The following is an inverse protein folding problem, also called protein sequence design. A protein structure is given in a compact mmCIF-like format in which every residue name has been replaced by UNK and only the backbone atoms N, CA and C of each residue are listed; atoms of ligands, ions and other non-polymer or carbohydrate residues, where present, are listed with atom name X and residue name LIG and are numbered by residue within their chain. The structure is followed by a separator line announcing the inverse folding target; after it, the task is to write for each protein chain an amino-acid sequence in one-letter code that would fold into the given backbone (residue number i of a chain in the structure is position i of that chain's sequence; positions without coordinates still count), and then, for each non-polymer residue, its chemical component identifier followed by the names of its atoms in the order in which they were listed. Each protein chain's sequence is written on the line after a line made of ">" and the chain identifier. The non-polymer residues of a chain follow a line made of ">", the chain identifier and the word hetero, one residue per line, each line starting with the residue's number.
data_IF_040413237886
#
_entry.id   IF_040413237886
#
_cell.length_a   1.000
_cell.length_b   1.000
_cell.length_c   1.000
_cell.angle_alpha   90.00
_cell.angle_beta   90.00
_cell.angle_gamma   90.00
#
_symmetry.space_group_name_H-M   'P 1'
#
loop_
_entity.id
_entity.type
_entity.pdbx_description
1 polymer ?
#
# COMPACT_ATOMS: atom_id res chain seq x y z
N UNK A 1 -13.56 70.04 -20.66
CA UNK A 1 -14.28 68.45 -20.54
C UNK A 1 -14.44 68.13 -18.61
N UNK A 2 -15.78 67.57 -18.26
CA UNK A 2 -16.00 67.89 -17.09
C UNK A 2 -15.47 66.48 -16.55
N UNK A 3 -14.31 67.08 -15.17
CA UNK A 3 -13.81 65.59 -14.87
C UNK A 3 -14.27 64.77 -13.80
N UNK A 4 -14.37 63.57 -14.01
CA UNK A 4 -15.52 62.47 -12.91
C UNK A 4 -14.14 62.66 -11.75
N UNK A 5 -14.61 62.55 -10.61
CA UNK A 5 -13.68 61.70 -9.51
C UNK A 5 -13.93 60.32 -9.49
N UNK A 6 -12.99 59.42 -9.34
CA UNK A 6 -12.28 58.12 -9.03
C UNK A 6 -14.26 57.66 -8.59
N UNK A 7 -14.74 58.55 -7.32
CA UNK A 7 -15.59 57.57 -6.96
C UNK A 7 -16.70 57.59 -8.23
N UNK A 8 -17.16 58.51 -8.88
CA UNK A 8 -18.51 59.10 -9.89
C UNK A 8 -17.97 57.98 -10.84
N UNK A 9 -17.12 57.71 -11.59
CA UNK A 9 -16.19 56.35 -12.45
C UNK A 9 -16.65 55.38 -11.47
N UNK A 10 -16.20 55.32 -10.72
CA UNK A 10 -16.50 53.65 -9.66
C UNK A 10 -18.13 53.55 -9.99
N UNK A 11 -18.96 54.55 -9.69
CA UNK A 11 -20.30 54.55 -9.49
C UNK A 11 -20.70 54.09 -10.77
N UNK A 12 -20.36 54.67 -11.92
CA UNK A 12 -21.00 54.36 -12.99
C UNK A 12 -20.76 52.67 -13.55
N UNK A 13 -19.45 52.16 -13.21
CA UNK A 13 -19.13 50.84 -13.66
C UNK A 13 -19.75 49.66 -12.86
N UNK A 14 -20.32 50.73 -11.66
CA UNK A 14 -21.29 49.51 -10.73
C UNK A 14 -22.54 49.41 -11.28
N UNK A 15 -23.07 51.14 -11.35
CA UNK A 15 -24.50 50.70 -12.09
C UNK A 15 -24.43 50.15 -13.41
N UNK A 16 -23.32 50.04 -14.49
CA UNK A 16 -23.20 49.38 -15.85
C UNK A 16 -23.11 47.88 -15.69
N UNK A 17 -22.25 47.24 -14.49
CA UNK A 17 -22.43 46.30 -14.30
C UNK A 17 -23.45 45.37 -13.49
N UNK A 18 -24.13 45.72 -12.76
CA UNK A 18 -25.97 45.89 -12.48
C UNK A 18 -26.89 45.63 -13.11
N UNK A 19 -26.48 46.67 -14.58
CA UNK A 19 -27.53 46.53 -15.10
C UNK A 19 -26.99 45.54 -16.34
N UNK A 20 -26.14 45.13 -16.62
CA UNK A 20 -25.66 43.95 -17.90
C UNK A 20 -25.38 42.67 -17.12
N UNK A 21 -25.16 42.60 -15.77
CA UNK A 21 -25.46 41.04 -15.36
C UNK A 21 -25.84 41.01 -13.90
N UNK A 22 -27.40 41.42 -13.79
CA UNK A 22 -28.48 41.39 -13.06
C UNK A 22 -28.93 39.92 -12.36
N UNK A 23 -28.26 38.78 -13.35
CA UNK A 23 -28.19 37.17 -12.71
C UNK A 23 -27.74 36.80 -12.20
N UNK A 24 -27.75 35.38 -11.55
CA UNK A 24 -26.89 34.64 -11.39
C UNK A 24 -26.43 33.62 -12.21
N UNK A 25 -25.13 33.31 -12.31
CA UNK A 25 -24.22 33.16 -13.00
C UNK A 25 -23.53 31.75 -12.71
N UNK A 26 -23.62 30.71 -13.35
CA UNK A 26 -22.91 29.22 -12.71
C UNK A 26 -21.35 29.41 -13.21
N UNK A 27 -20.40 29.43 -12.15
CA UNK A 27 -18.51 29.16 -12.92
C UNK A 27 -18.25 28.29 -12.42
N UNK A 28 -17.67 27.74 -13.38
CA UNK A 28 -16.35 26.93 -12.77
C UNK A 28 -14.98 27.40 -12.90
N UNK A 29 -14.17 26.98 -11.29
CA UNK A 29 -13.08 27.47 -11.37
C UNK A 29 -12.57 26.95 -10.03
N UNK A 30 -11.23 26.83 -9.89
CA UNK A 30 -9.91 25.92 -8.92
C UNK A 30 -10.11 26.96 -7.86
N UNK A 31 -9.90 27.01 -6.64
CA UNK A 31 -10.14 27.48 -5.66
C UNK A 31 -8.45 27.48 -4.80
N UNK A 32 -7.75 28.94 -5.38
CA UNK A 32 -6.35 29.11 -4.79
C UNK A 32 -6.19 29.42 -3.65
N UNK A 33 -7.17 30.23 -2.95
CA UNK A 33 -7.34 30.37 -1.42
C UNK A 33 -8.70 30.70 -1.32
N UNK A 34 -8.67 30.32 0.18
CA UNK A 34 -9.83 30.05 1.03
C UNK A 34 -9.85 30.47 2.59
N UNK A 35 -10.19 31.70 2.81
CA UNK A 35 -9.77 32.22 4.00
C UNK A 35 -11.42 32.49 4.62
N UNK A 36 -11.10 31.72 5.91
CA UNK A 36 -12.37 32.80 6.68
C UNK A 36 -12.06 33.61 7.76
N UNK A 37 -12.68 34.49 8.16
CA UNK A 37 -12.36 35.59 9.17
C UNK A 37 -12.86 35.12 10.41
N UNK A 38 -12.70 36.33 11.56
CA UNK A 38 -13.41 36.23 12.61
C UNK A 38 -15.17 35.97 12.96
N UNK A 39 -15.84 37.08 11.53
CA UNK A 39 -17.41 37.56 11.89
C UNK A 39 -17.95 36.20 10.75
N UNK A 40 -17.06 35.20 10.60
CA UNK A 40 -17.62 33.67 10.08
C UNK A 40 -17.63 33.93 8.01
N UNK A 41 -17.47 35.28 7.49
CA UNK A 41 -17.73 35.06 6.48
C UNK A 41 -16.19 34.09 5.74
N UNK A 42 -16.43 33.40 4.22
CA UNK A 42 -15.69 33.00 3.61
C UNK A 42 -14.98 34.24 2.60
N UNK A 43 -13.64 34.25 2.23
CA UNK A 43 -13.45 34.95 1.40
C UNK A 43 -12.41 33.67 0.70
N UNK A 44 -12.72 33.81 -0.91
CA UNK A 44 -11.94 32.94 -2.08
C UNK A 44 -10.94 33.81 -2.83
N UNK A 45 -10.14 32.46 -3.37
CA UNK A 45 -9.67 33.54 -4.78
C UNK A 45 -10.23 32.10 -5.63
N UNK A 46 -10.94 32.82 -7.22
CA UNK A 46 -11.30 31.95 -7.64
C UNK A 46 -10.21 32.35 -9.11
N UNK A 47 -9.74 31.14 -10.00
CA UNK A 47 -8.59 30.51 -10.66
C UNK A 47 -8.72 29.90 -11.87
N UNK A 48 -8.52 30.05 -12.89
CA UNK A 48 -8.52 29.29 -13.92
C UNK A 48 -7.35 29.07 -15.10
N UNK A 49 -7.33 28.16 -14.92
CA UNK A 49 -5.53 27.13 -16.17
C UNK A 49 -5.87 26.96 -16.95
N UNK A 50 -4.97 27.40 -17.93
CA UNK A 50 -5.50 26.53 -19.35
C UNK A 50 -4.71 25.34 -19.24
N UNK A 51 -5.81 24.14 -19.57
CA UNK A 51 -5.37 22.82 -19.98
C UNK A 51 -4.01 22.43 -20.20
N UNK A 52 -3.47 23.17 -21.53
CA UNK A 52 -2.28 22.60 -22.26
C UNK A 52 -0.93 23.04 -21.23
N UNK A 53 -0.65 24.77 -21.09
CA UNK A 53 -0.12 25.35 -20.53
C UNK A 53 0.05 25.30 -19.14
N UNK A 54 -1.14 24.85 -18.09
CA UNK A 54 -1.15 25.36 -16.71
C UNK A 54 -0.72 26.77 -16.32
N UNK A 55 -0.72 27.99 -17.28
CA UNK A 55 -0.99 29.27 -17.28
C UNK A 55 -1.96 29.40 -16.41
N UNK A 56 -1.71 30.88 -15.70
CA UNK A 56 -3.03 31.64 -15.28
C UNK A 56 -3.95 31.93 -16.21
N UNK A 57 -5.14 31.92 -17.13
CA UNK A 57 -6.42 32.87 -17.95
C UNK A 57 -7.52 33.60 -16.85
N UNK A 58 -7.43 33.12 -15.75
CA UNK A 58 -8.32 34.33 -15.35
C UNK A 58 -8.30 34.39 -14.07
N UNK A 59 -8.72 34.90 -13.28
CA UNK A 59 -8.59 35.17 -11.58
C UNK A 59 -9.12 36.28 -11.38
N UNK A 60 -10.26 36.02 -10.27
CA UNK A 60 -11.62 36.44 -9.49
C UNK A 60 -11.41 36.48 -8.11
N UNK A 61 -11.80 37.44 -7.22
CA UNK A 61 -11.98 37.72 -5.49
C UNK A 61 -13.84 37.42 -5.85
N UNK A 62 -13.42 36.21 -4.90
CA UNK A 62 -14.94 35.75 -4.29
C UNK A 62 -15.50 35.78 -2.64
N UNK A 63 -16.37 35.88 -2.37
CA UNK A 63 -16.83 36.27 -0.74
C UNK A 63 -18.11 35.20 -1.04
N UNK A 64 -18.13 34.31 0.21
CA UNK A 64 -19.77 33.71 0.81
C UNK A 64 -19.65 33.94 2.35
N UNK A 65 -21.10 34.88 2.27
CA UNK A 65 -21.43 35.76 3.69
C UNK A 65 -21.54 34.84 4.21
N UNK A 66 -21.56 34.93 6.02
CA UNK A 66 -21.60 34.08 7.33
C UNK A 66 -22.82 33.11 7.08
N UNK A 67 -23.68 33.51 6.58
CA UNK A 67 -25.25 32.81 6.61
C UNK A 67 -24.99 32.05 5.76
N UNK A 68 -24.75 31.93 4.29
CA UNK A 68 -24.68 31.13 3.19
C UNK A 68 -23.68 30.28 3.99
N UNK A 69 -22.29 30.70 3.87
CA UNK A 69 -21.32 29.90 4.23
C UNK A 69 -21.64 28.78 5.45
N UNK A 70 -22.08 29.19 6.86
CA UNK A 70 -22.42 27.72 7.32
C UNK A 70 -23.23 27.12 6.68
N UNK A 71 -24.04 27.26 6.02
CA UNK A 71 -25.07 25.90 5.59
C UNK A 71 -24.15 25.35 4.30
N UNK A 72 -23.52 26.22 3.38
CA UNK A 72 -22.99 25.94 1.86
C UNK A 72 -21.60 24.88 2.64
N UNK A 73 -20.98 25.04 3.46
CA UNK A 73 -19.63 24.25 3.35
C UNK A 73 -19.87 23.27 4.25
N UNK A 74 -21.10 22.73 5.14
CA UNK A 74 -20.99 21.36 5.48
C UNK A 74 -21.97 20.68 4.64
N UNK A 75 -22.40 21.29 3.61
CA UNK A 75 -23.72 20.53 2.80
C UNK A 75 -22.46 19.93 1.79
N UNK A 76 -21.41 21.12 1.28
CA UNK A 76 -20.29 20.67 0.31
C UNK A 76 -19.65 19.24 0.93
N UNK A 77 -19.02 19.46 2.33
CA UNK A 77 -18.23 18.37 3.22
C UNK A 77 -19.14 17.07 2.53
N UNK A 78 -20.01 17.12 3.32
CA UNK A 78 -21.24 16.00 3.22
C UNK A 78 -21.59 14.99 2.37
N UNK A 79 -21.43 16.17 1.06
CA UNK A 79 -21.74 15.51 -0.22
C UNK A 79 -20.45 15.03 -0.95
N UNK A 80 -19.53 15.52 -1.08
CA UNK A 80 -18.31 15.28 -1.87
C UNK A 80 -17.32 14.25 -0.69
N UNK A 81 -17.28 14.01 0.36
CA UNK A 81 -16.59 13.87 1.52
C UNK A 81 -15.49 14.57 1.45
N UNK A 82 -15.15 16.16 1.13
CA UNK A 82 -13.55 17.04 0.85
C UNK A 82 -14.06 18.04 1.41
N UNK A 83 -12.98 18.08 2.45
CA UNK A 83 -12.52 19.86 2.74
C UNK A 83 -12.60 21.01 2.12
N UNK A 84 -13.77 21.97 2.74
CA UNK A 84 -13.80 23.30 1.65
C UNK A 84 -12.46 24.19 1.73
N UNK A 85 -11.26 23.66 0.77
CA UNK A 85 -9.73 23.64 1.06
C UNK A 85 -9.95 24.91 -0.72
N UNK A 86 -8.40 25.13 -0.38
CA UNK A 86 -7.93 25.77 -1.51
C UNK A 86 -7.06 24.31 -2.88
N UNK A 87 -6.68 24.50 -3.87
CA UNK A 87 -7.04 23.45 -4.85
C UNK A 87 -8.06 22.91 -5.30
N UNK A 88 -9.37 22.57 -4.92
CA UNK A 88 -10.39 22.13 -5.32
C UNK A 88 -11.12 23.08 -6.70
N UNK A 89 -11.32 22.38 -7.51
CA UNK A 89 -12.22 22.80 -8.68
C UNK A 89 -13.64 22.74 -8.09
N UNK A 90 -14.50 23.72 -8.41
CA UNK A 90 -16.04 24.08 -7.89
C UNK A 90 -16.62 24.40 -9.23
N UNK A 91 -17.86 24.13 -9.13
CA UNK A 91 -19.12 24.78 -10.11
C UNK A 91 -19.99 25.78 -9.05
N UNK A 92 -19.62 26.90 -8.87
CA UNK A 92 -20.51 27.82 -7.95
C UNK A 92 -21.74 29.13 -8.62
N UNK A 93 -22.82 28.74 -7.91
CA UNK A 93 -23.44 30.21 -8.36
C UNK A 93 -22.95 31.31 -8.07
N UNK A 94 -23.02 32.67 -8.95
CA UNK A 94 -22.54 33.70 -8.06
C UNK A 94 -23.36 34.78 -8.57
N UNK A 95 -22.97 35.95 -7.85
CA UNK A 95 -23.77 37.24 -8.55
C UNK A 95 -22.45 37.86 -8.66
N UNK A 96 -22.08 38.91 -9.55
CA UNK A 96 -21.52 39.42 -9.87
C UNK A 96 -21.57 41.33 -8.94
N UNK A 97 -20.68 41.71 -8.20
CA UNK A 97 -20.99 43.02 -7.73
C UNK A 97 -19.63 43.71 -7.60
N UNK A 98 -19.54 44.86 -7.32
CA UNK A 98 -18.46 45.72 -7.45
C UNK A 98 -18.72 47.03 -6.78
N UNK A 99 -17.79 47.52 -6.12
CA UNK A 99 -17.68 48.56 -4.86
C UNK A 99 -17.01 49.21 -4.68
N UNK A 100 -16.99 50.39 -4.67
CA UNK A 100 -16.12 51.37 -5.45
C UNK A 100 -14.49 51.83 -4.41
N UNK A 101 -14.39 51.09 -3.44
CA UNK A 101 -13.39 50.96 -2.86
C UNK A 101 -12.63 49.59 -3.26
N UNK A 102 -13.20 48.23 -3.39
CA UNK A 102 -12.78 47.19 -3.38
C UNK A 102 -12.43 46.46 -4.68
N UNK A 103 -13.59 47.28 -5.72
CA UNK A 103 -13.13 46.69 -6.60
C UNK A 103 -14.44 45.97 -6.98
N UNK A 104 -14.02 45.00 -8.21
CA UNK A 104 -14.88 43.73 -8.70
C UNK A 104 -14.62 42.66 -7.68
N UNK A 105 -16.04 41.77 -7.36
CA UNK A 105 -15.86 41.02 -6.23
C UNK A 105 -16.71 39.89 -6.96
N UNK A 106 -17.20 38.51 -6.68
CA UNK A 106 -18.41 37.46 -6.82
C UNK A 106 -18.64 37.08 -5.49
N UNK A 107 -20.02 37.34 -5.43
CA UNK A 107 -21.11 36.78 -4.22
C UNK A 107 -21.71 34.96 -4.45
N UNK A 108 -20.87 34.44 -3.57
CA UNK A 108 -21.04 32.78 -4.02
C UNK A 108 -22.61 32.81 -3.20
N UNK A 109 -23.62 32.18 -3.94
CA UNK A 109 -24.98 32.15 -3.37
C UNK A 109 -24.99 30.27 -2.95
N UNK A 110 -24.42 29.69 -4.09
CA UNK A 110 -24.77 27.98 -3.79
C UNK A 110 -23.47 27.65 -4.78
N UNK A 111 -23.64 26.10 -4.65
CA UNK A 111 -22.42 25.55 -4.76
C UNK A 111 -23.33 24.21 -5.64
N UNK A 112 -22.44 23.24 -6.34
CA UNK A 112 -22.93 22.04 -6.89
C UNK A 112 -21.71 21.25 -6.53
N UNK A 113 -21.87 20.57 -5.78
CA UNK A 113 -20.83 19.06 -5.33
C UNK A 113 -20.96 18.65 -6.34
N UNK A 114 -21.41 18.01 -7.10
CA UNK A 114 -21.83 16.42 -8.46
C UNK A 114 -20.28 17.20 -9.21
N UNK A 115 -20.18 18.62 -9.22
CA UNK A 115 -19.07 18.88 -10.20
C UNK A 115 -17.71 18.67 -9.82
N UNK A 116 -17.72 18.74 -8.45
CA UNK A 116 -16.45 18.58 -7.71
C UNK A 116 -15.76 17.24 -7.80
N UNK A 117 -16.99 15.87 -7.79
CA UNK A 117 -16.92 14.79 -7.26
C UNK A 117 -17.09 14.01 -8.96
N UNK A 118 -17.51 14.57 -9.65
CA UNK A 118 -16.85 14.72 -11.31
C UNK A 118 -15.44 14.78 -12.03
N UNK A 119 -15.08 15.53 -11.37
CA UNK A 119 -13.46 16.33 -11.32
C UNK A 119 -12.66 15.12 -10.84
N UNK A 120 -12.57 15.10 -9.34
CA UNK A 120 -11.72 14.22 -8.90
C UNK A 120 -11.95 12.65 -9.40
N UNK A 121 -13.24 11.83 -10.08
CA UNK A 121 -13.08 10.90 -10.89
C UNK A 121 -12.59 10.49 -11.90
N UNK A 122 -12.56 11.86 -12.81
CA UNK A 122 -11.84 12.33 -13.81
C UNK A 122 -10.90 11.62 -13.52
N UNK A 123 -9.90 12.74 -12.68
CA UNK A 123 -8.97 12.92 -12.33
C UNK A 123 -7.97 10.78 -11.93
N UNK A 124 -8.77 10.66 -10.85
CA UNK A 124 -8.17 9.54 -10.76
C UNK A 124 -8.37 8.39 -11.82
N UNK A 125 -9.23 8.71 -12.97
CA UNK A 125 -9.22 7.76 -14.11
C UNK A 125 -8.33 7.80 -15.07
N UNK A 126 -7.60 9.39 -15.19
CA UNK A 126 -6.31 9.53 -15.84
C UNK A 126 -5.35 9.25 -15.15
N UNK A 127 -5.21 9.14 -13.23
CA UNK A 127 -4.29 8.96 -13.24
C UNK A 127 -3.63 7.20 -13.48
N UNK A 128 -4.72 6.29 -12.97
CA UNK A 128 -5.04 5.24 -13.32
C UNK A 128 -4.62 4.74 -14.66
N UNK A 129 -4.97 5.20 -15.79
CA UNK A 129 -4.74 5.45 -16.80
C UNK A 129 -2.94 5.62 -17.19
N UNK A 130 -2.54 6.52 -16.91
CA UNK A 130 -1.20 6.82 -16.83
C UNK A 130 -0.38 5.78 -16.38
N UNK A 131 -0.41 5.33 -15.16
CA UNK A 131 -0.15 4.25 -14.22
C UNK A 131 0.01 3.20 -15.07
N UNK A 132 -1.32 2.79 -15.82
CA UNK A 132 -1.43 1.26 -16.64
C UNK A 132 -0.62 1.44 -17.93
N UNK A 133 -0.25 2.67 -18.63
CA UNK A 133 0.28 3.05 -19.99
C UNK A 133 2.12 2.60 -19.38
N UNK A 134 2.63 3.53 -18.15
CA UNK A 134 3.37 3.29 -17.67
C UNK A 134 3.79 1.69 -17.02
N UNK A 135 3.06 0.72 -17.01
CA UNK A 135 3.62 -0.70 -16.54
C UNK A 135 3.48 -0.94 -15.45
N UNK A 136 2.68 0.38 -14.68
CA UNK A 136 3.52 -0.32 -12.76
C UNK A 136 2.33 -0.10 -12.25
N UNK A 137 1.37 -0.40 -13.07
CA UNK A 137 -0.35 -0.40 -12.14
C UNK A 137 -0.41 -1.70 -11.30
N UNK A 138 0.60 -2.87 -11.48
CA UNK A 138 -0.06 -4.30 -11.00
C UNK A 138 1.23 -4.56 -10.55
N UNK A 139 2.45 -3.71 -10.43
CA UNK A 139 3.84 -4.30 -9.89
C UNK A 139 3.70 -4.82 -8.65
N UNK A 140 3.10 -3.94 -7.54
CA UNK A 140 3.16 -4.42 -6.16
C UNK A 140 1.92 -5.30 -5.87
N UNK A 141 1.52 -5.68 -7.06
CA UNK A 141 0.00 -6.98 -6.94
C UNK A 141 0.81 -8.00 -7.06
N UNK A 142 1.76 -8.24 -8.23
CA UNK A 142 2.38 -9.33 -8.82
C UNK A 142 3.19 -10.23 -7.28
N UNK A 143 3.47 -8.79 -6.12
CA UNK A 143 4.45 -9.05 -5.44
C UNK A 143 4.01 -10.43 -4.72
N UNK A 144 4.78 -11.72 -3.78
CA UNK A 144 4.32 -12.33 -3.22
C UNK A 144 4.17 -11.76 -1.59
N UNK A 145 2.98 -12.32 -0.85
CA UNK A 145 3.63 -11.84 0.59
C UNK A 145 3.82 -13.25 1.01
N UNK A 146 5.16 -12.85 1.80
CA UNK A 146 5.60 -13.85 2.40
C UNK A 146 4.54 -15.07 3.60
N UNK A 147 4.51 -16.06 3.59
CA UNK A 147 4.01 -17.14 4.20
C UNK A 147 3.62 -16.84 5.81
N UNK A 148 4.66 -16.27 6.53
CA UNK A 148 4.68 -15.99 7.82
C UNK A 148 4.73 -14.02 8.10
N UNK A 149 4.56 -13.30 7.33
CA UNK A 149 4.34 -11.59 7.61
C UNK A 149 3.95 -11.61 8.94
N UNK A 150 5.35 -11.34 9.90
CA UNK A 150 5.49 -11.17 11.07
C UNK A 150 5.89 -9.71 11.45
N UNK A 151 6.82 -9.57 10.56
CA UNK A 151 7.29 -7.52 10.36
C UNK A 151 6.40 -6.97 9.68
N UNK A 152 5.79 -6.14 10.34
CA UNK A 152 4.91 -5.22 9.56
C UNK A 152 5.37 -3.36 10.01
N UNK A 153 5.97 -2.92 8.76
CA UNK A 153 5.96 -1.28 8.78
C UNK A 153 4.58 -1.33 8.50
N UNK A 154 3.96 -0.07 9.87
CA UNK A 154 3.04 0.34 9.71
C UNK A 154 2.82 1.86 9.69
N UNK A 155 2.08 2.32 8.22
CA UNK A 155 1.74 3.63 8.37
C UNK A 155 0.74 4.28 8.75
N UNK A 156 0.67 5.29 9.33
CA UNK A 156 0.04 5.80 10.29
C UNK A 156 0.06 7.20 11.36
N UNK A 157 -1.28 7.76 11.55
CA UNK A 157 -1.05 8.62 12.76
C UNK A 157 -0.62 7.77 13.81
N UNK A 158 0.17 8.65 14.89
CA UNK A 158 -0.05 7.98 16.37
C UNK A 158 -0.91 8.16 17.10
N UNK A 159 -1.90 9.18 16.84
CA UNK A 159 -2.82 9.24 17.54
C UNK A 159 -4.33 8.82 16.98
N UNK A 160 -4.07 7.88 15.88
CA UNK A 160 -5.20 7.17 15.00
C UNK A 160 -5.96 6.00 15.61
N UNK A 161 -7.38 6.29 16.12
CA UNK A 161 -8.02 4.68 16.36
C UNK A 161 -7.40 3.87 16.28
N UNK A 162 -7.56 3.98 15.07
CA UNK A 162 -7.42 3.13 13.68
C UNK A 162 -6.18 2.06 13.69
N UNK A 163 -5.43 2.51 14.40
CA UNK A 163 -3.71 1.88 14.52
C UNK A 163 -3.68 1.29 16.13
N UNK A 164 -4.54 2.00 16.61
CA UNK A 164 -4.54 1.32 18.37
C UNK A 164 -5.70 -0.36 17.87
N UNK A 165 -6.38 -0.04 17.40
CA UNK A 165 -7.26 -0.94 17.07
C UNK A 165 -6.73 -2.25 16.29
N UNK A 166 -6.42 -1.97 15.38
CA UNK A 166 -5.29 -2.88 14.29
C UNK A 166 -4.01 -3.33 15.56
N UNK A 167 -3.43 -2.72 16.24
CA UNK A 167 -2.71 -3.49 17.13
C UNK A 167 -3.02 -4.22 18.16
N UNK A 168 -3.89 -3.67 18.46
CA UNK A 168 -5.12 -4.76 19.45
C UNK A 168 -5.45 -5.72 18.93
N UNK A 169 -5.95 -5.93 17.58
CA UNK A 169 -6.22 -7.23 16.69
C UNK A 169 -5.33 -8.33 16.66
N UNK A 170 -4.23 -7.70 16.05
CA UNK A 170 -2.89 -8.39 15.96
C UNK A 170 -1.99 -8.92 17.70
N UNK A 171 -2.46 -7.96 18.46
CA UNK A 171 -2.07 -9.04 19.81
C UNK A 171 -3.30 -9.80 20.70
N UNK A 172 -3.95 -9.89 20.26
CA UNK A 172 -5.37 -10.50 21.09
C UNK A 172 -5.57 -11.57 19.95
N UNK A 173 -5.18 -12.17 18.81
CA UNK A 173 -5.59 -12.97 17.59
C UNK A 173 -5.44 -14.63 18.51
N UNK A 174 -6.66 -15.06 17.95
CA UNK A 174 -7.33 -16.36 19.02
C UNK A 174 -5.88 -17.60 18.31
N UNK A 175 -4.94 -17.10 17.10
CA UNK A 175 -4.34 -18.61 17.07
C UNK A 175 -2.86 -18.06 17.86
N UNK A 176 -2.21 -17.31 18.47
CA UNK A 176 -1.31 -16.73 19.62
C UNK A 176 -0.14 -16.39 18.67
N UNK A 177 -0.54 -16.08 17.46
CA UNK A 177 0.98 -15.39 16.46
C UNK A 177 1.32 -14.19 17.06
N UNK A 178 2.84 -14.07 17.21
CA UNK A 178 3.31 -12.57 17.75
C UNK A 178 4.05 -11.93 16.13
N UNK A 179 3.48 -10.72 16.21
CA UNK A 179 3.67 -9.88 15.35
C UNK A 179 4.37 -8.91 15.49
N UNK A 180 5.81 -8.52 14.64
CA UNK A 180 6.33 -7.32 15.20
C UNK A 180 5.87 -6.03 14.54
N UNK A 181 5.42 -5.29 15.34
CA UNK A 181 4.77 -3.74 14.58
C UNK A 181 5.80 -2.39 14.21
N UNK A 182 6.06 -2.14 13.74
CA UNK A 182 7.11 -0.76 13.92
C UNK A 182 5.86 0.37 13.37
N UNK A 183 5.78 1.46 13.93
CA UNK A 183 5.22 2.60 13.32
C UNK A 183 5.83 3.53 12.61
N UNK A 184 5.47 4.30 11.52
CA UNK A 184 6.01 5.43 10.50
C UNK A 184 4.93 6.18 10.58
N UNK A 185 5.45 7.28 11.43
CA UNK A 185 4.19 8.39 11.19
C UNK A 185 4.10 9.10 10.33
N UNK A 186 3.29 9.14 10.02
CA UNK A 186 2.26 10.12 8.80
C UNK A 186 1.29 10.88 9.13
N UNK A 187 1.10 11.91 8.28
CA UNK A 187 -0.08 12.96 8.33
C UNK A 187 -1.31 11.89 7.18
N UNK A 188 -2.14 11.43 7.46
CA UNK A 188 -3.52 10.33 7.71
C UNK A 188 -4.66 11.68 6.65
N UNK A 189 -4.64 13.04 6.73
CA UNK A 189 -5.21 14.22 6.40
C UNK A 189 -4.47 15.58 5.84
N UNK A 190 -5.31 16.12 5.43
CA UNK A 190 -4.95 17.21 4.32
C UNK A 190 -3.91 17.00 3.41
N UNK A 191 -3.85 18.46 2.82
CA UNK A 191 -2.41 18.50 1.66
C UNK A 191 -1.21 17.93 1.72
N UNK A 192 -1.00 17.71 2.90
CA UNK A 192 0.71 17.48 3.28
C UNK A 192 0.62 15.44 3.17
N UNK A 193 -0.74 14.86 3.11
CA UNK A 193 -0.49 13.69 3.09
C UNK A 193 0.60 12.68 2.28
N UNK A 194 0.87 13.25 0.64
CA UNK A 194 1.67 12.71 0.03
C UNK A 194 2.91 12.90 0.29
N UNK A 195 3.42 13.91 0.54
CA UNK A 195 4.92 14.41 1.39
C UNK A 195 4.82 13.01 2.72
N UNK A 196 4.00 13.49 3.34
CA UNK A 196 4.23 12.74 4.75
C UNK A 196 4.43 11.16 4.61
N UNK A 197 3.75 10.54 3.62
CA UNK A 197 3.38 8.84 2.94
C UNK A 197 5.01 8.61 2.73
N UNK A 198 4.90 9.68 1.40
CA UNK A 198 6.13 9.12 0.69
C UNK A 198 7.77 9.45 1.40
N UNK A 199 7.57 10.09 2.89
CA UNK A 199 8.86 10.37 3.51
C UNK A 199 8.39 8.82 4.60
N UNK A 200 7.30 8.67 4.86
CA UNK A 200 7.52 7.19 5.53
C UNK A 200 8.02 6.17 4.64
N UNK A 201 7.39 5.96 3.90
CA UNK A 201 7.76 4.79 2.59
C UNK A 201 9.14 4.95 2.45
N UNK A 202 10.00 6.10 1.96
CA UNK A 202 11.66 6.60 2.05
C UNK A 202 12.37 5.66 3.37
N UNK A 203 12.12 5.94 4.70
CA UNK A 203 12.31 5.42 5.81
C UNK A 203 12.32 3.89 5.96
N UNK A 204 11.15 3.20 5.28
CA UNK A 204 10.83 2.09 5.41
C UNK A 204 11.97 1.57 4.10
N UNK A 205 12.16 2.33 2.88
CA UNK A 205 13.30 1.82 1.80
C UNK A 205 14.58 1.28 2.47
N UNK A 206 14.80 2.33 3.55
CA UNK A 206 16.39 2.20 3.92
C UNK A 206 16.29 1.09 4.65
N UNK A 207 15.39 0.27 4.89
CA UNK A 207 15.50 -1.17 6.31
C UNK A 207 14.79 -1.84 5.67
N UNK A 208 14.79 -2.33 4.21
CA UNK A 208 14.11 -3.08 3.49
C UNK A 208 14.03 -4.72 4.60
N UNK A 209 14.96 -5.11 4.90
CA UNK A 209 15.48 -6.39 5.48
C UNK A 209 14.62 -6.40 6.71
N UNK A 210 14.07 -5.70 7.28
CA UNK A 210 13.81 -5.97 8.73
C UNK A 210 11.91 -6.02 8.77
N UNK A 211 11.50 -5.74 7.53
CA UNK A 211 10.17 -6.02 7.33
C UNK A 211 9.92 -6.60 5.92
N UNK A 212 7.97 -7.12 6.26
CA UNK A 212 7.84 -8.52 5.35
C UNK A 212 6.68 -7.90 4.64
N UNK A 213 6.21 -7.21 5.22
CA UNK A 213 4.94 -5.87 4.82
C UNK A 213 4.80 -4.97 5.09
N UNK A 214 4.22 -3.57 4.06
CA UNK A 214 3.65 -2.36 4.56
C UNK A 214 2.30 -2.50 4.84
N UNK A 215 1.46 -1.75 5.53
CA UNK A 215 0.24 -1.42 6.26
C UNK A 215 0.44 0.10 6.32
N UNK A 216 -0.92 0.13 5.29
CA UNK A 216 -1.27 1.68 5.50
C UNK A 216 -2.47 2.11 5.72
N UNK A 217 -2.55 2.92 6.90
CA UNK A 217 -4.16 2.42 7.70
C UNK A 217 -4.52 4.01 8.01
N UNK A 218 -5.79 4.11 8.05
CA UNK A 218 -5.81 5.54 8.30
C UNK A 218 -6.97 5.23 9.59
N UNK A 219 -7.11 5.95 11.17
CA UNK A 219 -7.75 5.61 11.89
C UNK A 219 -9.72 6.29 11.41
N UNK A 220 -10.29 5.53 11.99
CA UNK A 220 -12.03 6.61 12.02
C UNK A 220 -11.89 8.12 12.52
N UNK A 221 -12.00 8.50 11.36
CA UNK A 221 -12.42 10.41 11.65
C UNK A 221 -13.51 10.80 10.94
N UNK A 222 -14.09 11.64 10.46
CA UNK A 222 -15.56 12.03 9.64
C UNK A 222 -14.83 11.77 8.30
N UNK A 223 -15.70 11.79 7.41
CA UNK A 223 -16.11 11.08 5.78
C UNK A 223 -15.07 12.12 5.15
N UNK A 224 -14.07 12.94 5.35
CA UNK A 224 -13.47 13.93 5.02
C UNK A 224 -12.15 13.44 4.88
N UNK A 225 -11.58 13.57 3.65
CA UNK A 225 -10.70 14.06 2.79
C UNK A 225 -9.53 12.81 2.31
N UNK A 226 -10.17 11.94 1.95
CA UNK A 226 -9.18 11.24 0.67
C UNK A 226 -8.73 11.42 -0.29
N UNK A 227 -8.52 12.88 -0.78
CA UNK A 227 -7.71 13.25 -1.58
C UNK A 227 -5.95 13.21 -1.82
N UNK A 228 -5.97 13.22 -0.40
CA UNK A 228 -4.34 13.27 -0.48
C UNK A 228 -3.60 11.71 -0.87
N UNK A 229 -4.48 10.45 -1.29
CA UNK A 229 -4.01 9.50 -1.41
C UNK A 229 -4.29 9.12 -2.93
N UNK A 230 -5.20 10.22 -3.65
CA UNK A 230 -5.47 10.36 -5.14
C UNK A 230 -4.37 10.88 -5.80
N UNK A 231 -2.98 10.93 -5.61
CA UNK A 231 -1.95 11.11 -6.22
C UNK A 231 -0.98 10.66 -7.12
N UNK A 232 -0.65 10.63 -8.07
CA UNK A 232 0.39 10.16 -9.10
C UNK A 232 1.42 9.32 -8.74
N UNK A 233 2.24 10.63 -7.84
CA UNK A 233 3.45 10.54 -7.22
C UNK A 233 3.43 9.18 -5.98
N UNK A 234 2.32 9.61 -4.90
CA UNK A 234 1.87 8.31 -3.84
C UNK A 234 1.62 6.56 -4.89
N UNK A 235 0.54 6.74 -5.53
CA UNK A 235 0.08 6.26 -6.41
C UNK A 235 1.81 5.11 -6.86
N UNK A 236 2.09 5.45 -7.52
CA UNK A 236 3.82 5.46 -8.09
C UNK A 236 4.32 4.77 -7.11
N UNK A 237 4.90 5.35 -6.63
CA UNK A 237 5.91 4.91 -4.91
C UNK A 237 5.52 3.91 -4.75
N UNK A 238 3.82 3.54 -4.12
CA UNK A 238 3.61 1.87 -3.41
C UNK A 238 3.70 1.14 -4.73
N UNK A 239 3.12 1.52 -5.95
CA UNK A 239 3.04 0.73 -7.18
C UNK A 239 4.50 -0.21 -6.83
N UNK A 240 5.40 0.50 -7.02
CA UNK A 240 6.80 0.40 -7.00
C UNK A 240 7.59 -0.33 -5.63
N UNK A 241 6.69 -0.16 -4.90
CA UNK A 241 7.45 -0.40 -3.31
C UNK A 241 7.80 -1.98 -3.57
N UNK A 242 8.91 -2.49 -2.73
CA UNK A 242 9.63 -3.53 -3.09
C UNK A 242 9.11 -4.66 -2.03
N UNK A 243 8.02 -4.38 -0.87
CA UNK A 243 7.31 -4.94 -0.39
C UNK A 243 6.06 -4.77 -0.53
N UNK A 244 5.27 -5.78 -0.45
CA UNK A 244 3.82 -6.30 -0.74
C UNK A 244 3.21 -4.79 0.37
N UNK A 245 2.45 -3.97 -0.12
CA UNK A 245 1.47 -3.05 1.04
C UNK A 245 0.15 -3.38 0.71
N UNK A 246 -0.41 -3.20 1.76
CA UNK A 246 -1.70 -3.53 2.33
C UNK A 246 -2.52 -2.04 2.60
N UNK A 247 -3.62 -1.54 2.22
CA UNK A 247 -4.14 -0.40 2.21
C UNK A 247 -5.27 -1.01 3.13
N UNK A 248 -5.93 -0.15 4.03
CA UNK A 248 -6.97 -0.16 5.48
C UNK A 248 -7.23 1.60 5.28
N UNK A 249 -7.74 2.28 3.77
CA UNK A 249 -7.85 3.70 4.09
C UNK A 249 -9.28 3.81 4.16
N UNK A 250 -9.87 3.45 3.29
CA UNK A 250 -11.44 3.66 3.03
C UNK A 250 -12.25 2.69 3.55
N UNK A 251 -13.93 3.24 3.71
CA UNK A 251 -15.31 2.60 3.48
C UNK A 251 -15.45 1.73 2.12
N UNK A 252 -16.13 1.38 2.04
CA UNK A 252 -16.45 0.48 0.27
C UNK A 252 -17.71 1.44 -0.24
N UNK A 253 -17.36 2.83 -0.06
CA UNK A 253 -17.50 4.10 -1.32
C UNK A 253 -16.46 4.65 -1.61
N UNK A 254 -15.55 5.01 -1.37
CA UNK A 254 -14.43 5.54 -0.94
C UNK A 254 -12.97 4.86 -1.76
N UNK A 255 -13.16 4.22 -3.11
CA UNK A 255 -12.03 3.72 -3.49
C UNK A 255 -11.14 5.10 -3.95
N UNK A 256 -9.79 4.93 -3.21
CA UNK A 256 -8.49 5.64 -3.68
C UNK A 256 -7.61 5.22 -4.73
N UNK A 257 -7.03 6.08 -5.30
CA UNK A 257 -5.86 5.58 -6.25
C UNK A 257 -4.67 4.55 -6.08
N UNK A 258 -4.43 4.80 -4.80
CA UNK A 258 -3.32 3.74 -4.15
C UNK A 258 -4.06 2.27 -3.53
N UNK A 259 -5.33 2.34 -3.55
CA UNK A 259 -6.20 1.03 -3.20
C UNK A 259 -5.87 -0.06 -4.49
N UNK A 260 -5.62 1.02 -5.55
CA UNK A 260 -6.27 0.24 -6.67
C UNK A 260 -4.38 -0.49 -7.27
N UNK A 261 -3.64 0.53 -6.52
CA UNK A 261 -2.05 -0.17 -6.72
C UNK A 261 -1.66 -1.12 -5.82
N UNK A 262 -2.05 -1.19 -4.70
CA UNK A 262 -1.65 -1.43 -3.65
C UNK A 262 -1.87 -3.54 -3.69
N UNK A 263 -1.00 -3.68 -3.38
CA UNK A 263 -1.11 -5.36 -2.86
C UNK A 263 -2.62 -5.71 -3.20
N UNK A 264 -2.72 -5.72 -1.57
CA UNK A 264 -4.07 -6.08 -1.15
C UNK A 264 -4.56 -4.51 -0.76
N UNK A 265 -6.08 -4.38 -0.63
CA UNK A 265 -6.94 -3.87 -0.04
C UNK A 265 -7.65 -4.21 0.74
N UNK A 266 -8.14 -3.87 1.90
CA UNK A 266 -8.99 -4.09 2.87
C UNK A 266 -9.85 -2.30 3.18
N UNK A 267 -10.61 -3.20 3.96
CA UNK A 267 -11.92 -1.92 4.31
C UNK A 267 -11.35 -0.91 5.32
N UNK A 268 -11.10 -1.55 6.50
CA UNK A 268 -10.88 -1.35 7.48
C UNK A 268 -9.34 -1.54 8.28
N UNK A 269 -8.34 -0.78 9.40
CA UNK A 269 -7.59 -1.02 9.79
C UNK A 269 -7.62 -2.75 10.32
N UNK A 270 -8.71 -2.32 11.47
CA UNK A 270 -9.19 -4.13 11.38
C UNK A 270 -8.87 -5.04 11.08
N UNK A 271 -9.64 -5.16 9.42
CA UNK A 271 -9.48 -6.22 8.05
C UNK A 271 -8.24 -6.24 7.90
N UNK A 272 -7.70 -5.24 8.32
CA UNK A 272 -5.74 -5.01 7.50
C UNK A 272 -5.09 -6.16 8.94
N UNK A 273 -5.29 -5.98 9.78
CA UNK A 273 -5.27 -7.19 10.80
C UNK A 273 -5.65 -8.96 10.94
N UNK A 274 -7.01 -8.58 10.61
CA UNK A 274 -7.28 -10.31 10.63
C UNK A 274 -6.75 -10.76 8.96
N UNK A 275 -6.09 -9.70 8.13
CA UNK A 275 -5.63 -10.22 6.77
C UNK A 275 -4.50 -10.97 7.21
N UNK A 276 -3.59 -10.42 7.94
CA UNK A 276 -2.50 -11.02 8.18
C UNK A 276 -2.21 -11.92 8.95
N UNK A 277 -3.57 -11.98 10.41
CA UNK A 277 -3.80 -13.17 11.49
C UNK A 277 -4.01 -14.47 10.15
N UNK A 278 -4.81 -14.20 9.13
CA UNK A 278 -5.31 -15.14 7.94
C UNK A 278 -3.97 -15.83 7.34
N UNK A 279 -3.55 -15.11 6.86
CA UNK A 279 -2.04 -15.45 6.41
C UNK A 279 -1.09 -16.27 7.64
N UNK A 280 -1.27 -16.10 8.27
CA UNK A 280 -0.54 -16.74 9.40
C UNK A 280 -1.06 -18.40 9.92
N UNK A 281 -2.73 -18.28 10.15
CA UNK A 281 -3.55 -19.24 10.17
C UNK A 281 -3.63 -20.41 9.12
N UNK A 282 -3.50 -19.82 7.51
CA UNK A 282 -3.26 -20.92 6.38
C UNK A 282 -1.99 -21.57 6.37
N UNK A 283 -0.96 -21.15 7.28
CA UNK A 283 0.44 -21.19 7.30
C UNK A 283 0.32 -22.48 8.38
N UNK A 284 -0.12 -22.21 9.30
CA UNK A 284 -0.32 -23.42 10.79
C UNK A 284 -1.24 -24.51 10.16
N UNK A 285 -2.45 -23.97 9.44
CA UNK A 285 -2.74 -25.23 8.99
C UNK A 285 -2.43 -26.38 8.09
N UNK A 286 -1.49 -25.76 7.01
CA UNK A 286 -1.13 -26.11 6.27
C UNK A 286 0.28 -27.07 6.70
N UNK A 287 0.46 -26.57 7.77
CA UNK A 287 1.65 -27.71 8.33
C UNK A 287 1.33 -28.63 8.93
N UNK A 288 -0.23 -28.41 9.91
CA UNK A 288 -0.93 -29.29 10.66
C UNK A 288 -1.82 -30.11 8.98
N UNK A 289 -1.84 -29.87 8.51
CA UNK A 289 -2.37 -31.02 6.87
C UNK A 289 -1.26 -31.87 6.93
N UNK A 290 0.28 -31.39 6.91
CA UNK A 290 1.26 -32.24 6.30
C UNK A 290 1.62 -33.16 7.76
N UNK A 291 1.89 -32.35 8.81
CA UNK A 291 1.63 -33.01 9.98
C UNK A 291 0.72 -34.68 10.13
N UNK A 292 -0.58 -34.19 9.91
CA UNK A 292 -1.32 -35.21 9.59
C UNK A 292 -1.16 -36.46 8.34
N UNK A 293 -0.89 -35.94 7.58
CA UNK A 293 -0.38 -36.91 6.28
C UNK A 293 1.23 -37.74 6.55
N UNK A 294 2.01 -37.33 7.24
CA UNK A 294 3.03 -37.56 7.61
C UNK A 294 2.26 -38.85 8.39
N UNK A 295 1.99 -38.69 9.40
CA UNK A 295 1.51 -39.83 10.53
C UNK A 295 0.49 -40.99 10.20
N UNK A 296 -0.77 -40.47 9.31
CA UNK A 296 -1.40 -41.54 8.24
C UNK A 296 -0.52 -42.45 7.63
N UNK A 297 0.16 -41.96 6.96
CA UNK A 297 1.59 -42.86 5.93
C UNK A 297 2.31 -43.42 6.74
N UNK A 298 2.58 -43.35 7.64
CA UNK A 298 3.34 -44.00 8.88
C UNK A 298 3.05 -44.69 9.16
N UNK A 299 1.46 -44.68 9.90
CA UNK A 299 0.39 -45.36 10.23
C UNK A 299 -0.45 -47.29 9.56
N UNK A 300 -0.20 -46.18 8.31
CA UNK A 300 -0.45 -47.32 7.04
C UNK A 300 0.46 -48.15 6.36
N UNK A 301 1.33 -47.45 6.71
CA UNK A 301 2.64 -48.47 6.32
C UNK A 301 3.27 -49.43 7.84
N UNK A 302 2.86 -49.11 8.96
CA UNK A 302 2.88 -49.90 10.30
C UNK A 302 1.87 -51.14 10.01
N UNK A 303 0.68 -50.63 9.73
CA UNK A 303 -0.54 -51.60 9.42
C UNK A 303 -0.65 -52.33 8.17
N UNK A 304 -0.40 -52.22 7.08
CA UNK A 304 0.36 -53.03 6.26
C UNK A 304 1.49 -54.04 6.14
N UNK A 305 2.41 -53.61 7.26
CA UNK A 305 3.53 -54.48 7.75
C UNK A 305 2.81 -55.66 8.78
N UNK A 306 1.83 -55.22 9.41
CA UNK A 306 2.00 -55.74 10.64
C UNK A 306 0.45 -56.69 9.99
N UNK A 307 -0.37 -56.47 8.60
CA UNK A 307 -0.98 -57.57 8.38
C UNK A 307 -0.05 -58.52 7.22
N UNK A 308 0.90 -58.03 6.95
CA UNK A 308 1.51 -59.04 6.08
C UNK A 308 2.21 -60.01 7.17
N UNK A 309 2.66 -59.60 8.34
CA UNK A 309 3.56 -60.36 9.27
C UNK A 309 2.49 -61.45 9.74
N UNK A 310 0.90 -60.95 10.01
CA UNK A 310 -0.30 -62.03 10.21
C UNK A 310 -0.49 -62.77 9.72
N UNK A 311 -0.57 -62.28 8.38
CA UNK A 311 -0.73 -63.42 6.75
C UNK A 311 0.50 -64.26 6.50
N UNK A 312 1.34 -63.93 7.52
CA UNK A 312 3.16 -64.74 6.83
C UNK A 312 2.97 -66.11 8.41
N UNK A 313 2.24 -65.41 9.32
CA UNK A 313 2.16 -66.15 10.70
C UNK A 313 1.23 -67.06 10.35
N UNK A 314 -0.21 -66.92 9.68
CA UNK A 314 -1.07 -67.57 9.80
C UNK A 314 -0.67 -68.68 8.44
N UNK A 315 0.08 -68.43 7.55
CA UNK A 315 0.01 -69.33 6.28
C UNK A 315 1.42 -70.77 6.70
N UNK A 316 2.37 -70.18 8.03
CA UNK A 316 3.10 -71.20 8.61
C UNK A 316 2.74 -72.69 9.23
N UNK A 317 1.39 -72.47 9.54
CA UNK A 317 1.01 -73.89 10.09
C UNK A 317 0.91 -74.95 9.14
N UNK A 318 0.61 -74.96 7.54
CA UNK A 318 0.29 -75.56 6.83
C UNK A 318 1.58 -76.23 5.90
N UNK A 319 2.81 -75.62 6.29
CA UNK A 319 3.73 -76.62 4.86
C UNK A 319 4.70 -76.95 6.12
N UNK A 320 4.45 -78.05 6.91
CA UNK A 320 5.50 -78.96 7.65
C UNK A 320 7.11 -78.56 7.61
N UNK A 321 7.35 -79.01 8.86
CA UNK A 321 8.61 -79.51 9.18
C UNK A 321 9.84 -79.65 8.48
N UNK A 322 10.06 -79.78 7.38
CA UNK A 322 10.76 -79.71 6.47
C UNK A 322 11.61 -78.62 5.96
N UNK A 323 10.66 -77.41 5.98
CA UNK A 323 11.54 -76.06 5.54
C UNK A 323 11.51 -75.03 6.30
N UNK A 324 11.67 -75.44 7.59
CA UNK A 324 11.40 -74.95 9.12
C UNK A 324 12.91 -73.99 9.12
N UNK A 325 13.72 -74.90 9.14
CA UNK A 325 15.21 -74.65 9.09
C UNK A 325 15.54 -73.24 7.85
N UNK A 326 15.34 -73.36 6.59
CA UNK A 326 15.58 -72.73 5.91
C UNK A 326 14.55 -71.02 5.52
N UNK A 327 13.00 -71.62 6.34
CA UNK A 327 12.39 -70.69 6.08
C UNK A 327 12.48 -69.50 7.23
N UNK A 328 13.28 -70.30 8.26
CA UNK A 328 13.92 -69.79 9.66
C UNK A 328 15.03 -68.84 9.47
N UNK A 329 15.88 -69.19 8.29
CA UNK A 329 16.95 -68.33 8.01
C UNK A 329 16.38 -67.40 7.09
N UNK A 330 15.64 -67.27 5.94
CA UNK A 330 15.46 -66.93 4.87
C UNK A 330 14.07 -65.29 5.63
N UNK A 331 13.50 -65.91 7.21
CA UNK A 331 12.79 -64.80 7.72
C UNK A 331 13.72 -63.78 8.93
N UNK A 332 14.97 -64.74 9.19
CA UNK A 332 15.86 -63.63 9.73
C UNK A 332 16.89 -63.00 8.74
N UNK A 333 17.29 -63.14 7.67
CA UNK A 333 18.08 -62.17 6.60
C UNK A 333 16.99 -61.44 6.22
N UNK A 334 15.57 -61.26 5.88
CA UNK A 334 13.95 -60.45 5.13
C UNK A 334 13.84 -59.47 6.75
N UNK A 335 14.10 -60.09 7.62
CA UNK A 335 14.21 -58.88 9.16
C UNK A 335 15.34 -57.67 9.37
N UNK A 336 16.70 -58.57 9.05
CA UNK A 336 17.74 -57.77 9.37
C UNK A 336 17.95 -56.88 7.82
N UNK A 337 16.90 -57.41 6.49
CA UNK A 337 17.46 -56.30 5.18
C UNK A 337 15.91 -55.49 4.86
N UNK A 338 14.99 -55.75 6.19
CA UNK A 338 13.79 -54.42 6.57
C UNK A 338 14.60 -53.42 7.29
N UNK A 339 15.29 -53.71 8.57
CA UNK A 339 15.84 -53.34 9.35
C UNK A 339 16.82 -52.15 8.55
N UNK A 340 17.84 -52.77 7.99
CA UNK A 340 18.82 -52.07 7.10
C UNK A 340 18.09 -51.08 6.05
N UNK A 341 16.84 -51.93 5.43
CA UNK A 341 16.81 -50.50 4.42
C UNK A 341 15.61 -49.60 5.09
N UNK A 342 15.12 -49.85 6.03
CA UNK A 342 14.26 -48.69 6.80
C UNK A 342 15.03 -47.72 7.35
N UNK A 343 16.72 -48.03 8.33
CA UNK A 343 17.63 -47.21 8.88
C UNK A 343 18.05 -46.74 7.73
N UNK A 344 18.50 -47.61 6.75
CA UNK A 344 18.89 -46.24 5.72
C UNK A 344 18.19 -45.63 4.81
N UNK A 345 16.39 -45.67 4.48
CA UNK A 345 16.10 -44.83 4.11
C UNK A 345 15.62 -44.01 5.17
N UNK A 346 15.17 -43.98 6.36
CA UNK A 346 15.61 -42.35 7.30
C UNK A 346 16.12 -42.23 7.59
N UNK A 347 17.39 -42.27 7.51
CA UNK A 347 18.73 -42.04 7.28
C UNK A 347 19.14 -41.40 6.12
N UNK A 348 18.99 -41.37 5.03
CA UNK A 348 18.98 -40.38 3.46
C UNK A 348 17.84 -39.55 3.40
N UNK A 349 16.35 -39.61 4.03
CA UNK A 349 15.24 -38.47 4.05
C UNK A 349 15.87 -37.47 5.70
N UNK A 350 16.52 -38.25 6.76
CA UNK A 350 16.63 -37.38 7.63
C UNK A 350 18.30 -36.73 7.13
N UNK A 351 19.26 -36.97 5.97
CA UNK A 351 20.28 -36.17 5.77
C UNK A 351 19.80 -35.10 4.44
N UNK A 352 18.80 -35.93 3.81
CA UNK A 352 18.14 -35.02 2.96
C UNK A 352 17.72 -33.72 3.12
N UNK A 353 17.08 -33.73 4.38
CA UNK A 353 16.57 -32.48 4.96
C UNK A 353 17.35 -32.07 5.73
N UNK A 354 18.35 -32.44 6.57
CA UNK A 354 19.61 -31.33 6.59
C UNK A 354 20.18 -31.01 5.60
N UNK A 355 20.47 -31.58 4.54
CA UNK A 355 20.83 -30.97 3.43
C UNK A 355 20.16 -29.49 2.82
N UNK A 356 19.15 -29.90 2.68
CA UNK A 356 17.86 -28.99 2.37
C UNK A 356 17.57 -27.94 3.41
N UNK A 357 17.87 -28.06 4.63
CA UNK A 357 17.81 -26.73 5.98
C UNK A 357 19.73 -26.26 5.58
N UNK A 358 20.06 -26.53 5.26
CA UNK A 358 21.69 -26.24 5.42
C UNK A 358 21.74 -25.53 3.94
N UNK A 359 20.88 -25.66 2.76
CA UNK A 359 21.12 -24.71 1.57
C UNK A 359 19.79 -23.92 1.83
N UNK A 360 18.87 -23.80 2.56
CA UNK A 360 18.16 -22.84 3.15
C UNK A 360 18.93 -21.35 3.96
N UNK A 361 20.09 -22.35 5.19
CA UNK A 361 20.97 -21.30 5.51
C UNK A 361 21.64 -20.85 4.97
N UNK A 362 22.13 -21.35 3.80
CA UNK A 362 23.40 -20.90 2.61
C UNK A 362 22.69 -20.09 1.80
N UNK A 363 21.75 -20.10 1.44
CA UNK A 363 20.84 -19.06 0.62
C UNK A 363 20.59 -18.01 1.10
N UNK A 364 20.52 -17.77 2.26
CA UNK A 364 20.55 -16.53 3.26
C UNK A 364 21.22 -15.57 2.71
N UNK A 365 20.63 -14.43 2.69
CA UNK A 365 21.34 -12.84 1.57
C UNK A 365 22.53 -12.50 3.02
N UNK A 366 21.85 -12.92 4.09
CA UNK A 366 22.82 -12.60 5.21
C UNK A 366 24.21 -13.12 5.32
N UNK A 367 24.07 -14.26 4.89
CA UNK A 367 25.03 -15.51 5.28
C UNK A 367 26.50 -14.63 3.60
N UNK A 368 25.75 -14.69 2.87
CA UNK A 368 26.34 -14.26 1.24
C UNK A 368 26.89 -12.98 2.27
N UNK A 369 26.27 -12.03 2.74
CA UNK A 369 26.91 -10.72 3.26
C UNK A 369 27.96 -10.88 3.96
N UNK A 370 27.91 -11.72 5.13
CA UNK A 370 28.94 -12.13 6.17
C UNK A 370 30.14 -12.51 5.42
N UNK A 371 30.03 -13.28 4.59
CA UNK A 371 31.02 -13.72 3.52
C UNK A 371 31.90 -12.88 2.69
N UNK A 372 31.78 -11.55 2.92
CA UNK A 372 32.24 -10.45 2.10
C UNK A 372 31.89 -9.91 0.69
N UNK A 373 30.66 -10.86 0.28
CA UNK A 373 29.73 -10.19 -0.86
C UNK A 373 29.15 -9.07 -0.14
N UNK A 374 28.45 -8.28 -1.53
CA UNK A 374 27.99 -7.29 -1.25
C UNK A 374 26.70 -7.12 -2.05
N UNK A 375 25.97 -5.97 -1.94
CA UNK A 375 24.51 -6.07 -2.76
C UNK A 375 24.93 -4.60 -3.00
N UNK A 376 25.03 -4.48 -4.59
CA UNK A 376 24.83 -3.53 -5.46
C UNK A 376 23.49 -2.82 -5.52
N UNK A 377 23.19 -1.64 -5.21
CA UNK A 377 21.65 -1.55 -5.62
C UNK A 377 21.88 -0.04 -6.17
N UNK A 378 20.55 0.40 -7.37
CA UNK A 378 20.79 1.58 -7.90
C UNK A 378 18.99 1.86 -7.98
N UNK A 379 18.66 2.92 -7.13
CA UNK A 379 17.45 3.33 -7.32
C UNK A 379 16.53 2.04 -6.41
N UNK A 380 17.21 1.48 -5.18
CA UNK A 380 16.66 0.33 -4.28
C UNK A 380 16.73 -1.03 -5.38
N UNK A 381 17.18 -1.17 -6.38
CA UNK A 381 16.78 -2.43 -7.22
C UNK A 381 18.23 -3.32 -7.21
N UNK A 382 18.91 -4.43 -7.24
CA UNK A 382 20.13 -4.74 -6.88
C UNK A 382 20.64 -4.77 -8.84
N UNK A 383 21.82 -4.23 -8.81
CA UNK A 383 22.16 -4.51 -10.34
C UNK A 383 23.11 -5.51 -10.18
N UNK A 384 22.45 -6.14 -11.53
CA UNK A 384 22.74 -7.38 -12.07
C UNK A 384 23.55 -7.67 -13.08
N UNK A 385 24.14 -6.42 -13.62
CA UNK A 385 24.52 -6.29 -14.71
C UNK A 385 25.07 -4.96 -14.80
N UNK A 386 26.43 -4.33 -15.80
CA UNK A 386 27.20 -3.37 -15.96
C UNK A 386 26.38 -2.65 -17.05
N UNK A 387 25.93 -2.44 -17.69
CA UNK A 387 24.69 -2.48 -18.72
C UNK A 387 23.54 -1.81 -18.01
N UNK A 388 23.23 -1.71 -16.87
CA UNK A 388 22.50 -1.10 -16.23
C UNK A 388 22.49 0.40 -15.31
N UNK A 389 24.42 0.27 -15.40
CA UNK A 389 24.86 1.33 -14.25
C UNK A 389 25.17 2.67 -15.96
N UNK A 390 24.77 4.01 -15.89
CA UNK A 390 26.23 5.05 -16.56
C UNK A 390 27.21 5.37 -15.64
N UNK A 391 27.68 5.79 -16.28
CA UNK A 391 28.59 7.07 -15.82
C UNK A 391 27.96 8.21 -14.92
N UNK A 392 28.54 8.13 -13.53
CA UNK A 392 27.81 9.28 -12.93
C UNK A 392 26.48 8.82 -12.17
N UNK A 393 26.38 7.44 -12.27
CA UNK A 393 25.20 6.77 -11.69
C UNK A 393 25.78 6.95 -9.72
N UNK A 394 24.46 7.11 -8.78
CA UNK A 394 25.06 6.73 -7.26
C UNK A 394 24.70 5.23 -6.99
N UNK A 395 25.38 4.50 -6.36
CA UNK A 395 25.22 2.96 -6.36
C UNK A 395 25.61 3.15 -4.96
N UNK A 396 24.52 2.31 -3.92
CA UNK A 396 24.71 1.74 -2.79
C UNK A 396 25.32 0.54 -2.77
N UNK A 397 26.35 0.22 -2.27
CA UNK A 397 26.96 -0.96 -1.94
C UNK A 397 26.47 -1.74 -0.55
N UNK A 398 25.40 -2.54 -0.19
CA UNK A 398 25.50 -2.98 0.96
C UNK A 398 26.47 -3.96 1.43
N UNK A 399 27.00 -3.98 2.49
CA UNK A 399 27.53 -5.23 3.52
C UNK A 399 26.95 -5.49 4.50
N UNK A 400 27.67 -6.79 4.85
CA UNK A 400 27.26 -6.98 6.28
C UNK A 400 26.65 -6.08 7.34
N UNK A 401 27.30 -5.30 7.13
CA UNK A 401 27.93 -3.99 8.45
C UNK A 401 27.44 -2.67 7.87
N UNK A 402 26.37 -2.43 7.57
CA UNK A 402 26.36 -0.72 6.48
C UNK A 402 26.38 -0.68 5.17
N UNK A 403 26.17 0.52 4.87
CA UNK A 403 26.04 0.62 3.47
C UNK A 403 27.16 1.74 2.49
N UNK A 404 27.78 1.86 1.87
CA UNK A 404 28.95 2.71 1.09
C UNK A 404 27.64 3.23 -0.27
N UNK A 405 27.81 4.26 -0.05
CA UNK A 405 27.78 5.09 -1.66
C UNK A 405 28.35 5.24 -2.19
N UNK A 406 28.50 4.83 -3.79
CA UNK A 406 29.36 5.11 -4.26
C UNK A 406 28.95 5.92 -5.91
N UNK A 407 29.63 6.55 -6.59
CA UNK A 407 29.58 6.77 -7.80
C UNK A 407 30.18 6.28 -8.59
N UNK A 408 29.38 5.52 -9.90
CA UNK A 408 30.27 5.21 -10.87
C UNK A 408 31.25 5.80 -11.58
N UNK A 409 32.89 5.50 -11.61
CA UNK A 409 33.04 6.55 -12.64
C UNK A 409 33.63 6.26 -13.35
N UNK A 410 33.49 4.70 -13.88
CA UNK A 410 34.10 3.86 -15.41
C UNK A 410 33.39 2.55 -15.50
N UNK A 411 32.86 2.05 -16.06
CA UNK A 411 32.86 0.83 -17.07
C UNK A 411 33.49 -0.15 -17.21
N UNK A 412 34.05 -1.14 -17.31
CA UNK A 412 34.59 -2.33 -17.94
C UNK A 412 33.95 -3.05 -17.96
N UNK A 413 33.51 -3.92 -19.27
CA UNK A 413 32.75 -4.67 -19.79
C UNK A 413 33.96 -5.98 -20.19
N UNK A 414 33.53 -6.82 -19.60
CA UNK A 414 34.25 -8.48 -19.81
C UNK A 414 33.78 -8.89 -20.78
N UNK A 415 34.10 -9.01 -22.08
CA UNK A 415 33.80 -9.28 -23.35
C UNK A 415 34.10 -10.72 -22.99
N UNK A 416 33.07 -11.46 -22.54
CA UNK A 416 32.98 -13.21 -22.85
C UNK A 416 32.89 -13.47 -24.12
#
# INVERSE_FOLDING_TARGET
>A
MDALSLYDLNALVRRSLEQCLPDTYWIQAELSDVRTNSTGHCYLEFVQKDARSNSLIAKGRGTIWSNVFRLLKPYFEEATGQAFVSGIKVLVQVTVSFHELYGYSLTVQDIDPTYTLGDMARRRKEILKQLKEEGVLTLNKELKIPRLPQRIAVISSPTAAGYGDFCHQLQNNPGGFYFHTELFPALMQGERVEESVLAALDKINSRLDNFDVVVIIRGGGATSDLSGFDTYLLAAACAQFPLPVITGIGHERDDTVIDSVAHTRVKTPTAAAEFLIDCMNDAADELDLLAARLYDGARNLLMQEHQRLVSCKNRIPSAAYSCISDAKLTLLTVRKDIVQAVTSSLFRQHHRLELLQQRLMDASPEKQLARGYSITLKNGKAVKNTSLLNEGDEIITRLYHGEVISVVTNKLSKNK
#
